data_IF_246228889138
#
_entry.id   IF_246228889138
#
_cell.length_a   1.000
_cell.length_b   1.000
_cell.length_c   1.000
_cell.angle_alpha   90.00
_cell.angle_beta   90.00
_cell.angle_gamma   90.00
#
_symmetry.space_group_name_H-M   'P 1'
#
loop_
_entity.id
_entity.type
_entity.pdbx_description
1 polymer ?
#
# COMPACT_ATOMS: atom_id res chain seq x y z
N UNK A 1 -4.95 2.27 -11.09
CA UNK A 1 -5.31 1.36 -10.37
C UNK A 1 -6.51 1.12 -10.42
N UNK A 2 -7.45 0.30 -9.64
CA UNK A 2 -8.28 -0.43 -10.11
C UNK A 2 -10.05 0.42 -9.57
N UNK A 3 -9.67 1.69 -9.01
CA UNK A 3 -10.45 3.02 -9.35
C UNK A 3 -10.92 3.40 -10.75
N UNK A 4 -10.25 2.94 -12.06
CA UNK A 4 -10.27 3.30 -13.29
C UNK A 4 -10.71 2.59 -14.04
N UNK A 5 -10.86 0.97 -13.98
CA UNK A 5 -11.93 0.21 -14.04
C UNK A 5 -13.04 0.86 -14.88
N UNK A 6 -13.75 1.10 -14.24
CA UNK A 6 -15.32 1.43 -14.79
C UNK A 6 -15.02 2.48 -16.64
N UNK A 7 -14.10 3.36 -16.27
CA UNK A 7 -14.33 4.34 -17.34
C UNK A 7 -13.33 3.51 -18.27
N UNK A 8 -12.34 2.84 -18.27
CA UNK A 8 -11.37 1.49 -19.20
C UNK A 8 -12.42 0.49 -19.69
N UNK A 9 -13.23 0.36 -19.25
CA UNK A 9 -14.37 -0.61 -19.83
C UNK A 9 -15.44 0.24 -20.94
N UNK A 10 -15.35 1.65 -20.33
CA UNK A 10 -16.54 2.22 -21.22
C UNK A 10 -15.41 2.70 -22.73
N UNK A 11 -14.34 2.73 -22.09
CA UNK A 11 -13.38 3.25 -23.66
C UNK A 11 -13.24 1.76 -24.46
N UNK A 12 -13.00 0.78 -24.15
CA UNK A 12 -13.25 -0.18 -24.84
C UNK A 12 -14.50 -0.75 -25.49
N UNK A 13 -15.92 -0.36 -24.77
CA UNK A 13 -16.79 -0.59 -25.55
C UNK A 13 -16.96 0.32 -26.64
N UNK A 14 -16.57 1.86 -26.38
CA UNK A 14 -17.16 2.40 -27.42
C UNK A 14 -16.05 2.55 -28.78
N UNK A 15 -14.37 1.91 -28.54
CA UNK A 15 -13.13 2.04 -29.23
C UNK A 15 -14.10 1.23 -30.53
N UNK A 16 -14.91 0.02 -30.07
CA UNK A 16 -15.38 -1.03 -30.99
C UNK A 16 -16.72 -0.24 -31.95
N UNK A 17 -17.35 0.43 -31.45
CA UNK A 17 -18.84 1.39 -31.75
C UNK A 17 -17.77 2.40 -32.69
N UNK A 18 -16.76 2.56 -32.57
CA UNK A 18 -16.17 4.10 -33.87
C UNK A 18 -15.20 3.23 -34.46
N UNK A 19 -15.45 1.64 -34.31
CA UNK A 19 -14.17 1.60 -35.68
C UNK A 19 -12.66 1.78 -34.97
N UNK A 20 -12.43 1.49 -33.66
CA UNK A 20 -11.21 1.48 -32.93
C UNK A 20 -10.73 0.17 -32.93
N UNK A 21 -9.44 -0.74 -33.04
CA UNK A 21 -9.18 -1.43 -31.72
C UNK A 21 -9.28 -1.18 -30.15
N UNK A 22 -9.69 -2.26 -29.68
CA UNK A 22 -10.26 -2.47 -28.22
C UNK A 22 -8.87 -2.34 -27.38
N UNK A 23 -8.19 -1.14 -26.46
CA UNK A 23 -7.48 -1.46 -25.83
C UNK A 23 -7.42 -2.08 -24.69
N UNK A 24 -5.97 -2.87 -24.73
CA UNK A 24 -5.58 -3.61 -23.50
C UNK A 24 -5.15 -2.50 -22.33
N UNK A 25 -6.29 -3.10 -20.92
CA UNK A 25 -6.25 -2.33 -19.90
C UNK A 25 -5.39 -3.37 -18.66
N UNK A 26 -4.88 -2.75 -18.48
CA UNK A 26 -3.69 -3.30 -16.66
C UNK A 26 -4.30 -2.56 -15.55
N UNK A 27 -5.10 -3.24 -14.44
CA UNK A 27 -5.20 -2.21 -13.45
C UNK A 27 -4.46 -2.85 -12.20
N UNK A 28 -3.96 -2.45 -11.62
CA UNK A 28 -3.34 -3.15 -10.17
C UNK A 28 -4.47 -2.78 -8.94
N UNK A 29 -4.10 -2.81 -7.70
CA UNK A 29 -4.72 -2.90 -7.05
C UNK A 29 -4.54 -1.29 -6.06
N UNK A 30 -5.72 -1.11 -5.58
CA UNK A 30 -5.28 0.00 -5.01
C UNK A 30 -4.84 -0.46 -3.05
N UNK A 31 -4.09 0.63 -2.63
CA UNK A 31 -3.68 0.50 -1.48
C UNK A 31 -4.03 1.17 -0.62
N UNK A 32 -4.48 0.57 0.37
CA UNK A 32 -5.21 1.43 1.66
C UNK A 32 -4.15 2.98 1.78
N UNK A 33 -4.82 3.48 2.39
CA UNK A 33 -4.45 4.48 3.44
C UNK A 33 -4.25 4.18 4.84
N UNK A 34 -2.97 4.48 5.29
CA UNK A 34 -2.34 4.58 6.90
C UNK A 34 -3.16 4.23 7.79
N UNK A 35 -4.42 5.07 7.75
CA UNK A 35 -5.13 5.12 8.51
C UNK A 35 -6.49 4.02 8.55
N UNK A 36 -7.37 3.89 9.60
CA UNK A 36 -8.42 3.00 9.74
C UNK A 36 -9.30 3.53 8.57
N UNK A 37 -9.44 2.42 8.11
CA UNK A 37 -10.37 2.77 6.69
C UNK A 37 -12.30 3.28 7.31
N UNK A 38 -12.37 4.90 6.94
CA UNK A 38 -13.32 5.33 7.37
C UNK A 38 -14.78 4.90 5.88
N UNK A 39 -15.92 4.77 7.02
CA UNK A 39 -17.00 4.95 6.44
C UNK A 39 -18.11 5.97 6.28
N UNK A 40 -17.55 6.91 6.85
CA UNK A 40 -18.00 8.40 7.01
C UNK A 40 -17.68 9.20 5.50
N UNK A 41 -18.95 9.23 4.75
CA UNK A 41 -19.24 10.65 3.49
C UNK A 41 -20.50 9.83 3.35
N UNK A 42 -21.28 10.59 2.51
CA UNK A 42 -22.47 10.40 1.92
C UNK A 42 -22.11 10.09 0.07
N UNK A 43 -21.26 10.62 -0.08
CA UNK A 43 -20.87 10.21 -1.55
C UNK A 43 -20.50 8.67 -1.52
N UNK A 44 -20.69 7.90 -2.74
CA UNK A 44 -20.80 6.75 -3.29
C UNK A 44 -20.08 6.74 -4.62
N UNK A 45 -18.70 6.11 -4.77
CA UNK A 45 -17.53 6.04 -5.70
C UNK A 45 -18.51 4.89 -6.85
N UNK A 46 -18.69 3.96 -6.08
CA UNK A 46 -18.82 2.75 -6.69
C UNK A 46 -20.11 1.95 -5.94
N UNK A 47 -20.96 1.17 -7.03
CA UNK A 47 -22.28 0.43 -6.31
C UNK A 47 -21.70 -0.62 -5.68
N UNK A 48 -20.71 -1.33 -6.05
CA UNK A 48 -20.16 -2.37 -4.84
C UNK A 48 -19.44 -1.60 -4.27
N UNK A 49 -19.90 -2.52 -2.72
CA UNK A 49 -19.48 -1.62 -1.55
C UNK A 49 -18.07 -2.04 -0.94
N UNK A 50 -17.80 -3.40 -1.25
CA UNK A 50 -16.17 -3.32 -1.21
C UNK A 50 -15.47 -2.28 -2.02
N UNK A 51 -15.41 -2.19 -3.08
CA UNK A 51 -14.99 -1.50 -3.98
C UNK A 51 -15.10 0.01 -3.71
N UNK A 52 -16.19 0.20 -3.10
CA UNK A 52 -16.69 1.76 -2.96
C UNK A 52 -15.69 2.25 -1.80
N UNK A 53 -15.67 1.22 -0.68
CA UNK A 53 -14.52 1.17 0.79
C UNK A 53 -13.43 1.66 0.20
N UNK A 54 -12.80 0.85 -1.00
CA UNK A 54 -11.39 0.71 -1.04
C UNK A 54 -10.97 1.96 -1.97
N UNK A 55 -11.73 2.41 -2.69
CA UNK A 55 -11.81 3.91 -3.30
C UNK A 55 -11.57 4.84 -2.27
N UNK A 56 -12.37 4.85 -1.15
CA UNK A 56 -11.99 6.01 0.11
C UNK A 56 -11.05 5.93 0.35
N UNK A 57 -11.05 4.73 1.52
CA UNK A 57 -9.32 4.40 2.09
C UNK A 57 -8.44 4.11 1.26
N UNK A 58 -8.73 4.65 -0.17
CA UNK A 58 -7.35 4.44 -0.61
C UNK A 58 -6.14 5.61 -0.43
N UNK A 59 -4.53 4.89 -0.34
CA UNK A 59 -3.25 5.78 -0.02
C UNK A 59 -3.50 7.19 -0.72
N UNK A 60 -3.59 8.31 -0.23
CA UNK A 60 -3.82 9.35 -0.54
C UNK A 60 -2.88 10.69 -0.19
N UNK A 61 -2.30 11.79 -0.97
CA UNK A 61 -1.46 12.21 -0.42
C UNK A 61 -2.08 13.67 0.21
N UNK A 62 -3.49 13.33 0.16
CA UNK A 62 -4.18 15.07 0.48
C UNK A 62 -4.39 14.40 1.87
N UNK A 63 -4.27 13.68 2.32
CA UNK A 63 -5.01 13.24 3.84
C UNK A 63 -3.58 13.52 5.13
N UNK A 64 -2.96 13.74 5.51
CA UNK A 64 -1.92 13.97 6.17
C UNK A 64 -1.35 12.70 7.25
N UNK A 65 -0.09 12.09 6.57
CA UNK A 65 -0.26 10.63 7.29
C UNK A 65 -0.76 9.51 6.97
N UNK A 66 -1.21 9.48 5.85
CA UNK A 66 -1.97 8.16 5.25
C UNK A 66 -0.92 7.65 4.34
N UNK A 67 0.10 8.16 3.84
CA UNK A 67 0.82 7.95 2.57
C UNK A 67 3.02 7.44 2.82
N UNK A 68 2.86 6.62 2.22
CA UNK A 68 4.14 6.58 2.44
C UNK A 68 5.00 7.02 1.04
N UNK A 69 5.79 8.19 1.18
CA UNK A 69 6.13 8.86 0.32
C UNK A 69 7.59 7.88 -0.63
N UNK A 70 7.83 7.67 -1.85
CA UNK A 70 8.81 6.82 -2.64
C UNK A 70 10.26 7.31 -1.67
N UNK A 71 10.93 8.68 -1.43
CA UNK A 71 11.81 9.44 -0.80
C UNK A 71 11.62 9.48 0.95
N UNK A 72 10.46 8.92 1.59
CA UNK A 72 10.52 9.39 3.02
C UNK A 72 11.96 8.15 3.59
N UNK A 73 12.78 8.99 4.96
CA UNK A 73 13.92 8.06 5.55
C UNK A 73 13.24 7.04 6.27
N UNK A 74 14.18 6.35 6.22
CA UNK A 74 14.00 5.47 7.51
C UNK A 74 13.00 5.65 8.79
N UNK A 75 13.62 6.72 9.50
CA UNK A 75 12.96 7.30 10.70
C UNK A 75 11.29 7.75 10.58
N UNK A 76 10.97 8.29 8.78
CA UNK A 76 10.12 8.75 8.75
C UNK A 76 8.81 7.42 7.99
N UNK A 77 9.09 6.43 7.63
CA UNK A 77 8.64 5.08 7.24
C UNK A 77 8.50 4.56 8.53
N UNK A 78 9.12 4.32 9.72
CA UNK A 78 9.07 3.77 11.01
C UNK A 78 7.50 4.26 11.84
N UNK A 79 8.01 5.54 11.42
CA UNK A 79 7.02 6.42 12.59
C UNK A 79 5.78 6.20 11.52
N UNK A 80 5.10 6.51 10.65
CA UNK A 80 4.27 6.31 9.68
C UNK A 80 3.91 4.89 9.95
N UNK A 81 4.37 3.99 9.74
CA UNK A 81 4.12 2.13 9.89
C UNK A 81 3.61 1.78 11.13
N UNK A 82 4.35 2.95 12.32
CA UNK A 82 3.90 2.95 13.94
C UNK A 82 2.58 2.75 13.79
N UNK A 83 2.38 3.88 13.58
CA UNK A 83 1.08 4.95 13.78
C UNK A 83 -0.18 4.04 12.48
N UNK A 84 0.39 3.10 11.60
CA UNK A 84 -0.71 2.74 10.87
C UNK A 84 -1.70 1.98 11.67
N UNK A 85 -2.94 2.05 10.89
CA UNK A 85 -3.82 1.18 11.57
C UNK A 85 -3.43 -0.25 11.07
N UNK A 86 -3.68 -1.22 12.41
CA UNK A 86 -3.11 -2.83 11.69
C UNK A 86 -3.89 -3.58 12.74
N UNK A 87 -5.12 -3.81 12.94
CA UNK A 87 -5.85 -4.79 13.68
C UNK A 87 -5.20 -5.72 14.07
N UNK A 88 -5.42 -6.42 14.79
CA UNK A 88 -5.12 -8.19 15.24
C UNK A 88 -5.82 -9.16 14.51
N UNK A 89 -5.07 -9.92 13.95
CA UNK A 89 -6.09 -11.23 13.18
C UNK A 89 -6.86 -10.50 12.17
N UNK A 90 -6.99 -9.46 11.54
CA UNK A 90 -7.77 -9.06 10.46
C UNK A 90 -6.59 -8.38 9.23
N UNK A 91 -7.01 -9.04 8.28
CA UNK A 91 -6.19 -8.67 7.18
C UNK A 91 -6.68 -8.03 6.27
N UNK A 92 -8.25 -7.90 5.77
CA UNK A 92 -8.59 -7.17 5.12
C UNK A 92 -8.96 -5.67 5.13
N UNK A 93 -8.45 -4.93 4.72
CA UNK A 93 -8.36 -3.63 4.68
C UNK A 93 -7.47 -3.20 6.22
N UNK A 94 -6.44 -4.01 6.41
CA UNK A 94 -5.17 -3.79 7.10
C UNK A 94 -3.92 -3.37 6.07
N UNK A 95 -3.83 -2.13 5.97
CA UNK A 95 -3.15 -1.00 5.23
C UNK A 95 -1.25 -1.79 5.40
N UNK A 96 -1.25 -1.87 6.86
CA UNK A 96 0.55 -3.12 6.69
C UNK A 96 0.34 -4.06 5.81
N UNK A 97 -0.77 -4.82 6.24
CA UNK A 97 -0.97 -6.23 5.26
C UNK A 97 -1.13 -6.05 3.94
N UNK A 98 -1.66 -5.10 3.33
CA UNK A 98 -2.18 -4.94 2.22
C UNK A 98 -0.31 -4.62 1.67
N UNK A 99 0.49 -3.77 2.06
CA UNK A 99 1.66 -3.54 1.97
C UNK A 99 2.75 -4.55 1.53
N UNK A 100 2.17 -5.39 2.48
CA UNK A 100 3.36 -6.78 2.79
C UNK A 100 2.62 -7.65 1.23
N UNK A 101 1.76 -7.57 1.47
CA UNK A 101 0.97 -8.53 0.38
C UNK A 101 1.51 -7.80 -1.50
N UNK A 102 1.65 -6.64 -1.66
CA UNK A 102 1.19 -6.24 -2.44
C UNK A 102 2.46 -5.34 -3.37
N UNK A 103 3.64 -4.77 -2.20
CA UNK A 103 5.06 -4.97 -2.46
C UNK A 103 5.95 -5.42 -1.68
N UNK A 104 6.22 -6.11 -0.84
CA UNK A 104 7.08 -6.66 -0.43
C UNK A 104 7.47 -7.93 -0.42
N UNK A 105 6.06 -9.14 -1.04
CA UNK A 105 6.32 -10.10 -0.99
C UNK A 105 6.69 -9.98 -2.85
N UNK A 106 6.02 -9.19 -3.82
CA UNK A 106 6.51 -9.06 -4.93
C UNK A 106 8.00 -8.81 -4.99
N UNK A 107 8.90 -7.88 -4.15
CA UNK A 107 9.85 -7.21 -4.27
C UNK A 107 10.92 -8.33 -3.88
N UNK A 108 10.52 -8.85 -2.72
CA UNK A 108 11.46 -9.53 -1.88
C UNK A 108 11.31 -10.91 -1.92
N UNK A 109 10.07 -11.92 -2.20
CA UNK A 109 9.71 -12.86 -2.43
C UNK A 109 9.54 -13.89 -0.91
N UNK A 110 9.93 -12.85 0.28
CA UNK A 110 9.69 -13.31 1.75
C UNK A 110 9.88 -12.04 2.43
N UNK A 111 9.31 -12.63 3.88
CA UNK A 111 9.80 -11.46 4.68
C UNK A 111 9.70 -11.67 6.17
N UNK A 112 11.01 -11.11 6.60
CA UNK A 112 11.47 -11.64 8.11
C UNK A 112 11.18 -10.60 9.01
N UNK A 113 10.57 -11.27 10.21
CA UNK A 113 9.95 -10.71 10.68
C UNK A 113 10.69 -10.81 12.34
N UNK A 114 11.75 -9.81 13.15
CA UNK A 114 12.36 -9.41 13.89
C UNK A 114 11.21 -9.44 15.38
N UNK A 115 11.69 -10.75 15.99
CA UNK A 115 10.27 -11.04 17.27
C UNK A 115 11.94 -11.16 18.57
N UNK A 116 11.94 -10.77 19.40
CA UNK A 116 12.52 -11.13 20.77
C UNK A 116 12.34 -13.04 21.22
N UNK A 117 13.34 -13.64 21.61
CA UNK A 117 13.20 -14.64 22.10
C UNK A 117 12.23 -14.81 23.09
N UNK A 118 11.83 -14.07 23.94
CA UNK A 118 10.30 -14.12 24.40
C UNK A 118 9.09 -14.63 23.76
N UNK A 119 9.30 -13.76 22.86
CA UNK A 119 7.97 -14.51 21.56
C UNK A 119 7.97 -15.17 20.53
N UNK A 120 8.85 -16.52 20.49
CA UNK A 120 9.56 -17.11 19.46
C UNK A 120 10.39 -17.06 18.66
N UNK A 121 10.85 -15.99 19.16
CA UNK A 121 12.61 -15.54 18.21
C UNK A 121 12.08 -14.76 16.74
N UNK A 122 13.08 -14.55 15.89
CA UNK A 122 12.78 -14.21 14.58
C UNK A 122 11.97 -15.05 13.56
N UNK A 123 11.82 -14.29 12.78
CA UNK A 123 10.58 -15.95 11.94
C UNK A 123 10.38 -15.14 10.47
N UNK A 124 10.78 -16.41 9.72
CA UNK A 124 10.88 -15.63 7.70
C UNK A 124 9.06 -16.53 7.66
N UNK A 125 8.72 -15.94 6.73
CA UNK A 125 7.30 -16.16 5.39
C UNK A 125 7.87 -16.23 4.36
N UNK A 126 7.96 -17.04 3.48
CA UNK A 126 7.88 -17.54 2.44
C UNK A 126 7.13 -17.16 1.16
N UNK A 127 5.88 -17.06 2.11
CA UNK A 127 4.61 -16.89 0.94
C UNK A 127 3.48 -15.87 1.77
N UNK A 128 2.88 -15.04 0.93
CA UNK A 128 1.52 -14.33 1.81
C UNK A 128 0.44 -15.42 2.47
N UNK A 129 0.34 -16.70 1.92
CA UNK A 129 -0.60 -17.70 2.86
C UNK A 129 -0.33 -18.04 4.47
N UNK A 130 0.96 -17.95 4.26
CA UNK A 130 1.59 -18.49 5.43
C UNK A 130 1.52 -17.12 6.53
N UNK A 131 1.96 -16.11 6.22
CA UNK A 131 1.79 -14.82 6.86
C UNK A 131 0.17 -14.66 7.41
N UNK A 132 -0.66 -15.03 6.18
CA UNK A 132 -2.23 -14.35 6.41
C UNK A 132 -2.93 -15.53 7.27
N UNK A 133 -1.83 -16.87 8.01
CA UNK A 133 -2.35 -17.58 8.12
C UNK A 133 -2.07 -17.34 10.22
N UNK A 134 -0.62 -17.14 10.18
CA UNK A 134 -0.69 -16.82 11.55
C UNK A 134 -0.48 -15.65 11.81
N UNK A 135 -1.17 -14.78 11.19
CA UNK A 135 -1.61 -13.40 11.21
C UNK A 135 -3.26 -13.56 11.92
N UNK A 136 -4.22 -14.10 11.32
CA UNK A 136 -5.45 -14.84 11.09
C UNK A 136 -5.49 -15.42 12.56
N UNK A 137 -4.53 -16.17 12.73
CA UNK A 137 -4.71 -16.78 13.98
C UNK A 137 -4.23 -16.09 15.36
N UNK A 138 -3.61 -15.18 15.50
CA UNK A 138 -3.28 -14.39 16.27
C UNK A 138 -1.88 -14.58 16.98
N UNK A 139 -0.92 -15.63 16.00
CA UNK A 139 0.13 -16.11 16.90
C UNK A 139 1.21 -15.09 16.04
N UNK A 140 0.99 -14.13 15.09
CA UNK A 140 1.83 -12.85 14.90
C UNK A 140 1.00 -11.49 15.46
N UNK A 141 2.21 -10.92 16.43
CA UNK A 141 1.33 -9.68 16.73
C UNK A 141 1.39 -8.72 15.60
N UNK A 142 0.31 -7.71 16.30
CA UNK A 142 0.78 -6.69 14.71
C UNK A 142 1.76 -5.58 14.65
N UNK A 143 2.82 -5.52 16.19
CA UNK A 143 3.71 -4.67 16.61
C UNK A 143 5.10 -5.55 15.54
N UNK A 144 5.34 -6.80 15.63
CA UNK A 144 6.16 -7.07 14.64
C UNK A 144 5.84 -7.58 13.28
N UNK A 145 4.58 -7.58 12.86
CA UNK A 145 4.14 -7.59 11.58
C UNK A 145 5.16 -5.82 11.15
N UNK A 146 4.89 -5.00 11.70
CA UNK A 146 4.83 -3.97 11.47
C UNK A 146 6.49 -3.80 11.54
N UNK A 147 7.28 -4.08 12.26
CA UNK A 147 8.76 -4.00 12.03
C UNK A 147 8.82 -4.46 11.18
N UNK A 148 8.61 -5.82 11.05
CA UNK A 148 9.25 -6.56 9.41
C UNK A 148 8.67 -5.72 8.16
N UNK A 149 8.14 -4.67 8.31
CA UNK A 149 7.42 -4.26 7.06
C UNK A 149 8.23 -2.82 6.92
N UNK A 150 8.22 -2.49 8.04
CA UNK A 150 9.76 -1.25 8.18
C UNK A 150 10.50 -1.27 7.60
N UNK A 151 11.43 -2.42 7.99
CA UNK A 151 12.74 -2.66 7.56
C UNK A 151 12.76 -3.21 6.28
N UNK A 152 11.59 -3.97 5.63
CA UNK A 152 11.81 -3.84 4.20
C UNK A 152 11.57 -2.96 3.02
N UNK A 153 10.57 -2.33 3.59
CA UNK A 153 10.19 -0.83 2.87
C UNK A 153 11.50 0.03 2.93
N UNK A 154 11.95 0.29 4.07
CA UNK A 154 13.17 0.35 4.21
C UNK A 154 14.69 0.63 2.98
N UNK A 155 14.63 -1.62 3.55
CA UNK A 155 15.37 -1.82 2.06
C UNK A 155 14.94 -1.32 0.83
N UNK A 156 13.99 -1.99 0.35
CA UNK A 156 13.11 -1.44 -0.94
C UNK A 156 13.18 0.11 -1.75
N UNK A 157 12.73 0.57 -0.89
CA UNK A 157 12.86 2.17 -1.15
C UNK A 157 14.50 3.39 -1.33
N UNK A 158 15.27 2.24 -0.78
CA UNK A 158 16.56 2.28 -0.47
C UNK A 158 17.22 3.08 -1.93
N UNK A 159 17.61 2.38 -3.19
CA UNK A 159 17.80 2.69 -4.18
C UNK A 159 16.83 4.33 -4.92
N UNK A 160 16.09 4.79 -4.70
CA UNK A 160 15.13 5.45 -4.47
C UNK A 160 15.85 7.12 -3.84
N UNK A 161 16.00 6.72 -2.68
CA UNK A 161 16.53 7.67 -1.82
C UNK A 161 17.57 8.33 -1.93
N UNK A 162 18.59 7.03 -2.44
CA UNK A 162 19.93 7.16 -2.87
C UNK A 162 19.92 8.38 -4.01
N UNK A 163 18.81 7.71 -4.98
CA UNK A 163 18.86 8.65 -6.39
C UNK A 163 18.52 10.26 -6.06
N UNK A 164 17.72 10.36 -5.07
CA UNK A 164 17.11 11.91 -4.56
C UNK A 164 18.17 12.28 -3.54
N UNK A 165 19.15 12.14 -2.82
CA UNK A 165 20.11 12.10 -2.62
C UNK A 165 20.99 12.55 -3.06
N UNK A 166 21.43 12.02 -4.03
CA UNK A 166 22.70 12.47 -4.87
C UNK A 166 21.85 13.63 -6.63
N UNK A 167 20.73 13.96 -6.57
CA UNK A 167 20.05 14.77 -7.23
C UNK A 167 19.04 15.28 -6.21
N UNK A 168 19.58 16.26 -5.36
CA UNK A 168 18.20 17.58 -4.72
C UNK A 168 17.81 18.21 -5.10
N UNK A 169 18.34 18.82 -6.98
CA UNK A 169 17.38 19.80 -7.50
C UNK A 169 15.89 18.95 -7.90
N UNK A 170 15.83 18.02 -8.27
CA UNK A 170 14.69 16.50 -8.37
C UNK A 170 13.72 16.68 -7.54
N UNK A 171 14.04 17.00 -6.67
CA UNK A 171 13.27 16.46 -5.37
C UNK A 171 12.28 17.76 -5.47
N UNK A 172 13.18 19.23 -4.98
CA UNK A 172 12.79 20.57 -5.31
C UNK A 172 11.86 20.63 -5.85
N UNK A 173 12.02 20.46 -7.30
CA UNK A 173 11.74 20.52 -8.27
C UNK A 173 10.38 20.01 -8.23
N UNK A 174 10.22 18.87 -7.93
CA UNK A 174 8.87 18.17 -7.88
C UNK A 174 7.85 18.77 -6.57
N UNK A 175 8.57 19.04 -5.29
CA UNK A 175 7.90 19.76 -4.38
C UNK A 175 7.14 21.16 -4.80
N UNK A 176 7.51 21.24 -5.72
CA UNK A 176 6.86 23.40 -6.40
C UNK A 176 6.10 22.77 -7.61
N UNK A 177 5.38 21.85 -7.70
CA UNK A 177 4.69 21.11 -8.91
C UNK A 177 3.03 21.34 -7.83
N UNK A 178 2.66 22.33 -7.93
CA UNK A 178 1.33 22.81 -7.77
C UNK A 178 0.48 21.77 -8.36
N UNK A 179 -0.29 20.67 -8.07
CA UNK A 179 -1.34 19.78 -8.29
C UNK A 179 -2.20 20.69 -8.38
N UNK A 180 -2.71 21.56 -9.61
CA UNK A 180 -4.17 21.64 -9.96
C UNK A 180 -5.00 20.30 -9.94
N UNK A 181 -5.57 20.65 -9.55
CA UNK A 181 -7.07 19.78 -9.06
C UNK A 181 -8.43 20.11 -10.61
#
# INVERSE_FOLDING_TARGET
>A
GMDQRKAHMLARDVAEKIGRKKPTCVHTPLLAGLQEPTTAGTERFDEDSEMDLKIRSKMSKSIAGSVILIHDGPNEIDSKIRAAYCPPGITKGNPVFEITKYIVFPQEGAIHIPRTDKYGGPIDFESIAQLEQEYTSMRLHPLDLKRGVTESLTRILEPVRRFFQNNPRNLGAMKKVEITR
#
